data_IF_725002379471
#
_entry.id   IF_725002379471
#
_cell.length_a   1.000
_cell.length_b   1.000
_cell.length_c   1.000
_cell.angle_alpha   90.00
_cell.angle_beta   90.00
_cell.angle_gamma   90.00
#
_symmetry.space_group_name_H-M   'P 1'
#
loop_
_entity.id
_entity.type
_entity.pdbx_description
1 polymer ?
#
# COMPACT_ATOMS: atom_id res chain seq x y z
N UNK A 1 10.86 -4.80 20.13
CA UNK A 1 10.56 -3.23 21.33
C UNK A 1 11.97 -2.56 22.33
N UNK A 2 12.68 -1.81 22.89
CA UNK A 2 13.52 -1.57 23.05
C UNK A 2 13.31 -0.87 24.18
N UNK A 3 13.88 -1.12 25.25
CA UNK A 3 13.82 0.16 26.45
C UNK A 3 15.31 0.03 27.48
N UNK A 4 15.78 1.49 27.40
CA UNK A 4 16.75 1.99 28.11
C UNK A 4 16.62 3.27 27.80
N UNK A 5 18.07 3.78 28.94
CA UNK A 5 18.72 5.45 29.26
C UNK A 5 18.03 6.33 28.58
N UNK A 6 18.59 5.95 27.31
CA UNK A 6 18.66 6.76 25.86
C UNK A 6 16.85 6.69 25.59
N UNK A 7 16.00 6.27 25.76
CA UNK A 7 14.19 6.38 25.27
C UNK A 7 14.37 7.88 25.48
N UNK A 8 13.69 8.41 24.11
CA UNK A 8 12.80 9.93 24.77
C UNK A 8 11.65 10.02 25.75
N UNK A 9 11.62 11.53 26.40
CA UNK A 9 10.38 11.25 27.40
C UNK A 9 9.51 11.41 26.37
N UNK A 10 9.00 12.36 25.45
CA UNK A 10 8.00 12.38 24.91
C UNK A 10 8.19 13.65 23.59
N UNK A 11 7.01 13.37 22.55
CA UNK A 11 7.32 14.29 21.79
C UNK A 11 6.92 15.86 21.99
N UNK A 12 7.56 16.67 21.72
CA UNK A 12 6.54 18.59 22.12
C UNK A 12 5.46 17.91 21.62
N UNK A 13 4.35 18.47 22.51
CA UNK A 13 2.85 18.85 22.58
C UNK A 13 2.36 18.40 21.82
N UNK A 14 2.62 16.70 21.61
CA UNK A 14 2.13 15.67 20.78
C UNK A 14 1.90 14.40 21.86
N UNK A 15 1.24 14.38 22.54
CA UNK A 15 0.72 13.72 23.04
C UNK A 15 0.24 12.02 22.71
N UNK A 16 -0.44 12.08 21.58
CA UNK A 16 -0.76 11.30 20.34
C UNK A 16 0.21 10.30 20.12
N UNK A 17 1.10 11.16 19.27
CA UNK A 17 2.49 10.59 18.92
C UNK A 17 2.99 9.71 19.66
N UNK A 18 3.07 10.73 21.26
CA UNK A 18 4.43 9.83 22.08
C UNK A 18 3.11 8.28 23.22
N UNK A 19 2.39 8.44 23.10
CA UNK A 19 1.50 7.20 23.19
C UNK A 19 1.18 6.01 21.69
N UNK A 20 1.14 6.53 20.44
CA UNK A 20 1.40 5.46 19.79
C UNK A 20 2.96 4.75 19.34
N UNK A 21 4.26 5.69 20.06
CA UNK A 21 5.38 5.13 19.79
C UNK A 21 5.77 4.33 21.01
N UNK A 22 5.57 4.78 22.33
CA UNK A 22 6.20 4.24 23.72
C UNK A 22 4.49 3.69 24.06
N UNK A 23 4.60 2.46 24.84
CA UNK A 23 4.26 1.06 25.63
C UNK A 23 3.70 1.94 26.26
N UNK A 24 2.89 1.57 27.43
CA UNK A 24 2.39 1.62 28.69
C UNK A 24 3.86 1.43 30.24
N UNK A 25 4.26 0.24 29.11
CA UNK A 25 5.67 0.16 30.21
C UNK A 25 6.51 0.98 30.03
N UNK A 26 6.68 1.93 28.49
CA UNK A 26 7.96 2.41 28.17
C UNK A 26 8.48 1.93 26.99
N UNK A 27 8.51 0.89 26.89
CA UNK A 27 9.22 0.34 25.58
C UNK A 27 8.97 0.71 24.62
N UNK A 28 9.76 1.23 23.35
CA UNK A 28 9.48 2.26 22.25
C UNK A 28 9.65 1.03 21.10
N UNK A 29 8.05 0.85 20.23
CA UNK A 29 7.68 0.44 18.83
C UNK A 29 8.83 1.00 17.76
N UNK A 30 9.70 0.20 17.31
CA UNK A 30 11.11 0.96 16.69
C UNK A 30 9.99 0.92 15.21
N UNK A 31 9.45 0.11 15.16
CA UNK A 31 8.51 -0.13 13.42
C UNK A 31 9.61 -0.93 12.74
N UNK A 32 10.11 -1.76 13.32
CA UNK A 32 10.72 -2.71 12.79
C UNK A 32 10.89 -3.82 12.83
N UNK A 33 11.00 -4.90 12.02
CA UNK A 33 10.97 -6.60 11.98
C UNK A 33 12.09 -6.56 12.78
N UNK A 34 12.19 -7.74 13.18
CA UNK A 34 13.75 -8.36 14.32
C UNK A 34 13.01 -9.49 14.60
N UNK A 35 14.68 -10.48 14.54
CA UNK A 35 14.16 -11.82 15.02
C UNK A 35 15.86 -11.46 15.89
N UNK A 36 15.63 -12.66 16.91
CA UNK A 36 17.51 -12.77 17.77
C UNK A 36 17.23 -14.58 17.69
N UNK A 37 18.40 -14.68 17.90
CA UNK A 37 18.88 -16.24 17.43
C UNK A 37 19.05 -17.07 19.33
N UNK A 38 19.24 -17.60 19.10
CA UNK A 38 19.87 -18.75 20.36
C UNK A 38 20.71 -17.87 21.51
N UNK A 39 21.91 -17.11 20.84
CA UNK A 39 22.94 -16.78 21.34
C UNK A 39 22.36 -15.36 21.33
N UNK A 40 21.83 -14.65 21.28
CA UNK A 40 21.68 -13.37 21.83
C UNK A 40 21.37 -12.06 20.78
N UNK A 41 22.18 -12.45 19.45
CA UNK A 41 22.39 -11.62 18.38
C UNK A 41 21.30 -11.30 17.59
N UNK A 42 20.43 -10.15 17.46
CA UNK A 42 19.56 -9.52 16.80
C UNK A 42 19.45 -9.29 15.46
N UNK A 43 19.00 -9.51 14.50
CA UNK A 43 18.87 -9.48 13.00
C UNK A 43 17.49 -8.40 12.78
N UNK A 44 17.66 -7.34 12.57
CA UNK A 44 16.83 -6.92 11.63
C UNK A 44 16.32 -6.88 10.38
N UNK A 45 15.22 -6.91 9.92
CA UNK A 45 14.95 -7.34 8.79
C UNK A 45 14.69 -6.72 7.99
N UNK A 46 13.45 -5.48 8.06
CA UNK A 46 12.81 -4.46 7.60
C UNK A 46 12.02 -3.62 8.47
N UNK A 47 11.76 -2.34 7.77
CA UNK A 47 10.35 -1.89 8.51
C UNK A 47 9.02 -2.19 8.00
N UNK A 48 7.91 -2.55 9.28
CA UNK A 48 6.91 -3.25 9.20
C UNK A 48 6.12 -2.44 7.87
N UNK A 49 6.09 -1.21 7.85
CA UNK A 49 5.59 -0.36 6.74
C UNK A 49 5.69 -0.57 5.65
N UNK A 50 7.13 -0.93 5.22
CA UNK A 50 7.59 -1.49 4.00
C UNK A 50 7.62 -2.81 3.09
N UNK A 51 7.27 -3.77 4.29
CA UNK A 51 6.81 -4.86 3.92
C UNK A 51 5.88 -4.97 3.03
N UNK A 52 5.96 -6.02 1.89
CA UNK A 52 5.37 -5.99 0.65
C UNK A 52 4.26 -7.09 1.05
N UNK A 53 2.79 -6.85 1.22
CA UNK A 53 1.78 -8.39 1.09
C UNK A 53 1.37 -9.09 0.57
N UNK A 54 2.03 -10.02 -0.26
CA UNK A 54 1.54 -10.63 -1.35
C UNK A 54 0.88 -12.19 -1.05
N UNK A 55 -0.29 -12.60 -1.21
CA UNK A 55 -0.87 -13.89 -0.84
C UNK A 55 -0.65 -14.55 0.35
N UNK A 56 -1.05 -13.35 1.18
CA UNK A 56 -0.77 -13.84 2.16
C UNK A 56 0.68 -14.16 3.33
N UNK A 57 1.72 -13.62 2.02
CA UNK A 57 3.05 -13.98 2.43
C UNK A 57 3.57 -12.78 2.79
N UNK A 58 4.73 -12.16 3.68
CA UNK A 58 5.30 -11.42 3.94
C UNK A 58 6.81 -11.56 3.15
N UNK A 59 6.49 -10.10 2.23
CA UNK A 59 7.76 -10.48 1.32
C UNK A 59 9.19 -8.84 1.92
N UNK A 60 10.19 -9.23 2.57
CA UNK A 60 11.15 -7.58 2.61
C UNK A 60 11.73 -7.24 1.35
N UNK A 61 11.61 -6.12 1.35
CA UNK A 61 12.17 -5.41 0.07
C UNK A 61 13.70 -5.49 -0.25
N UNK A 62 14.60 -5.56 1.10
CA UNK A 62 15.93 -5.35 1.57
C UNK A 62 16.33 -6.65 1.01
N UNK A 63 15.57 -7.96 1.40
CA UNK A 63 16.35 -9.05 0.54
C UNK A 63 16.37 -9.35 -1.08
N UNK A 64 14.94 -8.82 -1.90
CA UNK A 64 15.29 -9.10 -3.24
C UNK A 64 16.13 -7.66 -3.42
N UNK A 65 16.13 -6.92 -2.99
CA UNK A 65 16.89 -5.52 -3.07
C UNK A 65 18.83 -6.01 -3.38
N UNK A 66 18.87 -7.10 -2.12
CA UNK A 66 20.33 -7.62 -1.95
C UNK A 66 20.80 -8.18 -2.92
N UNK A 67 19.88 -9.52 -3.83
CA UNK A 67 20.13 -10.11 -5.02
C UNK A 67 19.75 -9.00 -6.12
N UNK A 68 19.08 -8.24 -6.43
CA UNK A 68 19.29 -6.74 -7.50
C UNK A 68 20.58 -6.12 -7.16
N UNK A 69 21.37 -6.06 -6.63
CA UNK A 69 22.33 -4.98 -6.35
C UNK A 69 23.86 -6.17 -6.82
N UNK A 70 23.33 -7.48 -6.53
CA UNK A 70 24.75 -8.24 -7.03
C UNK A 70 24.70 -8.07 -8.41
N UNK A 71 24.07 -8.20 -9.22
CA UNK A 71 23.66 -7.59 -10.77
C UNK A 71 24.93 -6.56 -11.60
N UNK A 72 25.62 -6.64 -11.94
CA UNK A 72 26.77 -5.82 -12.43
C UNK A 72 26.22 -4.69 -12.99
N UNK A 73 24.88 -5.18 -13.98
CA UNK A 73 24.22 -3.47 -14.38
C UNK A 73 23.36 -2.99 -13.60
N UNK A 74 23.84 -2.95 -12.51
CA UNK A 74 22.76 -2.77 -11.15
C UNK A 74 23.37 -1.25 -10.37
N UNK A 75 23.19 -0.14 -10.37
CA UNK A 75 24.11 0.68 -9.75
C UNK A 75 23.21 1.12 -8.34
N UNK A 76 22.29 1.02 -8.33
CA UNK A 76 21.22 1.56 -7.32
C UNK A 76 19.45 0.82 -7.29
N UNK A 77 19.25 0.36 -5.92
CA UNK A 77 17.57 -0.27 -6.90
C UNK A 77 16.54 0.04 -5.11
N UNK A 78 15.89 -0.01 -5.63
CA UNK A 78 14.41 0.18 -4.40
C UNK A 78 13.33 -1.21 -4.99
N UNK A 79 13.47 -1.78 -4.03
CA UNK A 79 11.59 -2.84 -4.01
C UNK A 79 10.70 -2.03 -3.06
N UNK A 80 9.40 -2.36 -4.00
CA UNK A 80 8.07 -1.36 -3.18
C UNK A 80 7.15 -2.20 -3.61
N UNK A 81 6.35 -2.56 -2.70
CA UNK A 81 4.73 -3.31 -3.11
C UNK A 81 3.83 -2.30 -3.85
N UNK A 82 3.35 -2.56 -5.29
CA UNK A 82 2.42 -2.07 -6.08
C UNK A 82 1.09 -2.48 -6.06
N UNK A 83 0.19 -2.19 -6.11
CA UNK A 83 -0.82 -2.65 -5.84
C UNK A 83 -1.18 -2.97 -7.85
N UNK A 84 -1.48 -4.24 -7.89
CA UNK A 84 -2.47 -5.14 -8.54
C UNK A 84 -3.37 -4.96 -9.38
N UNK A 85 -4.00 -4.11 -10.52
CA UNK A 85 -4.94 -3.85 -10.66
C UNK A 85 -6.30 -5.16 -10.40
N UNK A 86 -5.84 -6.21 -11.02
CA UNK A 86 -6.75 -7.52 -11.27
C UNK A 86 -7.25 -7.96 -9.77
N UNK A 87 -6.00 -8.72 -9.15
CA UNK A 87 -6.26 -9.42 -8.07
C UNK A 87 -6.92 -8.09 -6.97
N UNK A 88 -6.12 -6.65 -6.84
CA UNK A 88 -6.05 -5.65 -5.60
C UNK A 88 -4.68 -6.25 -4.68
N UNK A 89 -3.81 -7.44 -4.97
CA UNK A 89 -3.26 -7.65 -3.93
C UNK A 89 -2.02 -6.47 -4.28
N UNK A 90 -0.68 -6.40 -3.09
CA UNK A 90 0.67 -5.63 -3.30
C UNK A 90 1.80 -7.07 -4.51
N UNK A 91 2.06 -6.89 -5.52
CA UNK A 91 3.16 -6.97 -5.71
C UNK A 91 4.74 -6.65 -5.80
N UNK A 92 5.09 -7.01 -5.50
CA UNK A 92 7.00 -7.12 -5.38
C UNK A 92 7.27 -6.00 -6.74
N UNK A 93 7.67 -4.90 -6.19
CA UNK A 93 7.98 -3.63 -7.98
C UNK A 93 9.57 -3.48 -8.16
N UNK A 94 10.64 -3.13 -8.63
CA UNK A 94 11.25 -2.75 -8.73
C UNK A 94 11.74 -1.29 -9.37
N UNK A 95 12.65 -0.38 -8.19
CA UNK A 95 12.60 0.67 -9.68
C UNK A 95 14.59 0.29 -9.47
N UNK A 96 15.21 0.78 -10.36
CA UNK A 96 16.67 0.63 -10.91
C UNK A 96 17.17 1.59 -11.58
N UNK A 97 18.36 2.35 -10.89
CA UNK A 97 19.22 2.83 -11.43
C UNK A 97 20.21 1.93 -12.29
N UNK A 98 20.37 2.30 -13.80
CA UNK A 98 21.46 1.53 -14.38
C UNK A 98 22.83 1.64 -14.00
N UNK A 99 23.67 1.09 -14.33
CA UNK A 99 25.18 0.84 -14.37
C UNK A 99 25.42 1.92 -15.70
N UNK A 100 26.21 2.60 -15.78
CA UNK A 100 26.51 3.07 -17.48
C UNK A 100 27.67 2.37 -17.72
N UNK A 101 28.02 1.35 -17.42
CA UNK A 101 28.64 0.49 -18.06
C UNK A 101 27.69 -0.68 -18.78
N UNK A 102 26.58 -0.60 -18.33
CA UNK A 102 25.19 -1.53 -18.81
C UNK A 102 24.09 -0.48 -19.58
N UNK A 103 24.33 0.18 -20.09
CA UNK A 103 23.02 0.77 -20.92
C UNK A 103 22.13 0.18 -21.43
N UNK A 104 22.15 -0.66 -22.19
CA UNK A 104 20.97 -1.55 -22.63
C UNK A 104 20.74 -2.67 -21.69
N UNK A 105 20.68 -2.53 -20.63
CA UNK A 105 19.95 -3.48 -19.41
C UNK A 105 18.20 -3.14 -19.39
N UNK A 106 18.08 -5.07 -19.82
CA UNK A 106 16.51 -4.54 -19.80
C UNK A 106 15.62 -5.38 -19.08
N UNK A 107 14.39 -4.76 -18.90
CA UNK A 107 13.55 -5.18 -17.54
C UNK A 107 13.65 -6.58 -17.33
N UNK A 108 13.17 -6.83 -18.44
CA UNK A 108 13.43 -8.53 -18.69
C UNK A 108 14.80 -9.18 -18.30
N UNK A 109 15.59 -8.56 -18.51
CA UNK A 109 16.48 -9.42 -18.10
C UNK A 109 16.98 -9.35 -16.15
N UNK A 110 16.70 -8.42 -16.34
CA UNK A 110 16.76 -7.85 -14.10
C UNK A 110 16.05 -8.83 -13.45
N UNK A 111 14.48 -8.95 -14.54
CA UNK A 111 13.41 -10.12 -13.65
C UNK A 111 14.12 -11.42 -13.83
N UNK A 112 14.44 -11.90 -14.45
CA UNK A 112 15.10 -13.48 -15.30
C UNK A 112 16.45 -13.48 -14.22
N UNK A 113 17.34 -12.18 -14.19
CA UNK A 113 18.70 -12.84 -13.30
C UNK A 113 18.17 -13.62 -11.47
N UNK A 114 16.87 -12.55 -11.37
CA UNK A 114 16.43 -12.43 -10.22
C UNK A 114 15.69 -13.92 -9.85
N UNK A 115 14.86 -13.98 -11.04
CA UNK A 115 14.35 -15.64 -11.19
C UNK A 115 14.90 -16.45 -11.17
N UNK A 116 14.97 -17.18 -9.92
CA UNK A 116 15.61 -18.55 -9.43
C UNK A 116 16.47 -18.65 -8.55
N UNK A 117 16.81 -17.30 -8.25
CA UNK A 117 18.01 -16.71 -6.50
C UNK A 117 16.93 -16.42 -5.25
N UNK A 118 15.71 -16.10 -5.58
CA UNK A 118 14.71 -16.10 -5.06
C UNK A 118 13.53 -16.69 -4.92
N UNK A 119 13.07 -17.28 -4.02
CA UNK A 119 11.45 -17.62 -3.76
C UNK A 119 10.54 -17.34 -4.60
N UNK A 120 9.62 -18.20 -5.53
CA UNK A 120 8.40 -17.10 -6.53
C UNK A 120 7.53 -16.54 -5.85
N UNK A 121 7.45 -16.41 -4.64
CA UNK A 121 6.14 -15.31 -3.96
C UNK A 121 6.75 -13.99 -4.04
N UNK A 122 8.27 -13.92 -3.71
CA UNK A 122 9.40 -12.94 -3.52
C UNK A 122 9.60 -12.09 -5.43
N UNK A 123 9.10 -12.79 -6.07
CA UNK A 123 9.26 -12.73 -7.70
C UNK A 123 8.83 -11.21 -8.13
N UNK A 124 9.24 -9.77 -8.82
CA UNK A 124 9.18 -8.65 -9.24
C UNK A 124 7.89 -8.60 -10.20
N UNK A 125 6.90 -9.36 -9.83
CA UNK A 125 5.59 -9.12 -10.77
C UNK A 125 4.68 -8.05 -10.94
N UNK A 126 5.32 -7.23 -10.15
CA UNK A 126 4.95 -5.67 -10.17
C UNK A 126 5.69 -5.01 -11.54
N UNK A 127 6.50 -5.60 -11.80
CA UNK A 127 7.74 -5.17 -12.66
C UNK A 127 8.83 -4.24 -12.24
N UNK A 128 9.79 -4.06 -13.10
CA UNK A 128 10.95 -3.54 -13.34
C UNK A 128 10.95 -2.03 -14.17
N UNK A 129 11.55 -0.94 -13.17
CA UNK A 129 11.13 -0.05 -13.88
C UNK A 129 12.39 0.94 -13.65
N UNK A 130 13.24 1.54 -14.76
CA UNK A 130 14.27 2.76 -14.78
C UNK A 130 13.92 3.60 -14.41
N UNK A 131 15.38 4.28 -13.22
CA UNK A 131 15.05 5.33 -13.47
C UNK A 131 16.36 6.16 -13.00
N UNK A 132 16.38 7.35 -13.15
CA UNK A 132 17.87 8.49 -13.08
C UNK A 132 18.58 8.05 -11.38
N UNK A 133 17.68 8.44 -10.42
CA UNK A 133 18.09 8.02 -9.46
C UNK A 133 16.88 7.65 -8.49
N UNK A 134 17.40 6.90 -7.15
CA UNK A 134 16.65 6.92 -6.30
C UNK A 134 16.51 8.00 -5.24
N UNK A 135 14.89 8.15 -4.86
CA UNK A 135 14.49 9.45 -3.79
C UNK A 135 15.39 8.52 -2.49
N UNK A 136 16.35 9.55 -1.46
CA UNK A 136 16.71 9.47 -0.48
C UNK A 136 16.46 10.37 0.25
N UNK A 137 16.23 9.79 2.17
CA UNK A 137 16.70 11.63 2.41
C UNK A 137 17.74 11.68 2.93
N UNK A 138 18.02 12.95 3.40
CA UNK A 138 19.71 13.40 3.73
C UNK A 138 20.47 11.96 4.63
N UNK A 139 19.84 11.68 5.42
CA UNK A 139 20.63 10.17 5.49
C UNK A 139 20.67 8.95 4.88
N UNK A 140 20.25 8.93 4.08
CA UNK A 140 20.44 7.76 2.77
C UNK A 140 19.26 7.40 2.85
N UNK A 141 18.01 6.96 3.32
CA UNK A 141 16.92 6.09 3.42
C UNK A 141 16.43 6.19 2.43
N UNK A 142 15.86 5.75 1.91
CA UNK A 142 15.04 4.99 0.63
C UNK A 142 13.48 5.85 1.11
N UNK A 143 13.26 6.80 0.30
CA UNK A 143 11.95 7.41 0.41
C UNK A 143 10.76 6.91 -0.60
N UNK A 144 10.49 5.14 -0.14
CA UNK A 144 9.72 4.40 -0.82
C UNK A 144 8.00 5.09 -0.96
N UNK A 145 7.91 6.14 -0.24
CA UNK A 145 6.82 6.56 -0.26
C UNK A 145 6.41 7.14 -1.66
N UNK A 146 7.67 7.95 -1.81
CA UNK A 146 7.68 9.02 -3.41
C UNK A 146 7.31 7.94 -4.64
N UNK A 147 8.68 6.62 -4.46
CA UNK A 147 8.29 5.68 -5.69
C UNK A 147 7.41 5.02 -5.54
N UNK A 148 6.34 5.06 -4.63
CA UNK A 148 4.56 4.56 -5.11
C UNK A 148 4.04 5.38 -5.50
N UNK A 149 4.34 6.63 -5.11
CA UNK A 149 3.81 7.24 -6.12
C UNK A 149 3.38 7.75 -7.58
N UNK A 150 4.72 7.25 -7.83
CA UNK A 150 4.82 6.97 -9.35
C UNK A 150 3.26 6.68 -9.95
N UNK A 151 2.46 4.98 -9.35
CA UNK A 151 1.13 4.60 -10.13
C UNK A 151 0.05 5.46 -9.56
N UNK A 152 0.09 6.27 -8.39
CA UNK A 152 -1.09 6.95 -7.79
C UNK A 152 -1.15 7.65 -8.82
N UNK A 153 -0.32 8.50 -9.49
CA UNK A 153 -0.63 9.85 -10.68
C UNK A 153 -1.63 9.08 -11.58
N UNK A 154 -0.82 7.57 -11.93
CA UNK A 154 -1.63 6.88 -13.30
C UNK A 154 -3.43 6.68 -13.04
N UNK A 155 -3.48 6.31 -11.03
CA UNK A 155 -4.93 6.14 -10.90
C UNK A 155 -5.73 7.43 -10.92
N UNK A 156 -5.43 8.22 -10.48
CA UNK A 156 -5.74 9.76 -10.96
C UNK A 156 -5.90 10.31 -11.99
N UNK A 157 -5.06 9.96 -13.34
CA UNK A 157 -5.78 10.19 -14.66
C UNK A 157 -6.61 9.04 -14.93
N UNK A 158 -6.45 8.29 -14.87
CA UNK A 158 -7.44 7.29 -15.75
C UNK A 158 -8.44 7.17 -15.01
N UNK A 159 -8.98 8.03 -13.50
CA UNK A 159 -10.72 8.06 -12.69
C UNK A 159 -11.29 9.61 -13.42
N UNK A 160 -10.04 10.83 -14.25
CA UNK A 160 -10.38 11.84 -14.60
C UNK A 160 -10.97 11.26 -16.16
N UNK A 161 -10.32 10.52 -16.67
CA UNK A 161 -10.48 10.59 -18.06
C UNK A 161 -12.42 9.59 -17.77
N UNK A 162 -12.50 8.78 -17.37
CA UNK A 162 -13.76 7.68 -17.02
C UNK A 162 -15.13 9.02 -16.55
N UNK A 163 -14.40 10.04 -15.98
CA UNK A 163 -15.27 11.02 -15.32
C UNK A 163 -15.99 11.79 -16.80
N UNK A 164 -15.11 11.97 -17.39
CA UNK A 164 -15.30 13.13 -18.89
C UNK A 164 -16.15 12.94 -20.11
N UNK A 165 -15.57 11.13 -20.27
CA UNK A 165 -16.60 10.54 -20.97
C UNK A 165 -18.18 10.02 -20.61
N UNK A 166 -18.61 10.46 -19.34
CA UNK A 166 -20.16 10.09 -18.92
C UNK A 166 -21.11 11.58 -18.97
N UNK A 167 -20.45 13.14 -19.65
CA UNK A 167 -21.26 14.12 -19.43
C UNK A 167 -21.36 14.58 -20.88
N UNK A 168 -22.52 13.82 -21.63
CA UNK A 168 -22.84 14.39 -22.79
C UNK A 168 -24.06 14.10 -22.84
N UNK A 169 -25.03 15.32 -23.33
CA UNK A 169 -26.40 15.52 -23.25
C UNK A 169 -27.12 14.76 -22.20
N UNK A 170 -28.38 15.99 -21.40
CA UNK A 170 -29.82 16.59 -21.46
C UNK A 170 -29.32 18.15 -22.53
N UNK A 171 -30.81 17.85 -23.44
CA UNK A 171 -31.36 18.94 -23.30
C UNK A 171 -32.60 19.21 -22.96
N UNK A 172 -32.98 20.45 -22.77
CA UNK A 172 -34.06 20.79 -22.47
C UNK A 172 -35.01 20.80 -22.90
N UNK A 173 -36.48 20.08 -22.48
CA UNK A 173 -38.09 20.49 -23.52
C UNK A 173 -39.03 20.68 -22.19
N UNK A 174 -39.72 21.71 -21.93
CA UNK A 174 -41.00 21.98 -21.73
C UNK A 174 -41.66 21.83 -22.41
N UNK A 175 -43.40 21.81 -22.27
CA UNK A 175 -44.16 21.81 -21.93
C UNK A 175 -45.53 21.69 -20.88
N UNK A 176 -46.28 21.80 -20.41
CA UNK A 176 -47.33 22.87 -20.27
C UNK A 176 -48.47 22.36 -18.87
N UNK A 177 -49.39 23.44 -18.50
CA UNK A 177 -49.66 23.12 -17.49
C UNK A 177 -51.12 22.83 -18.11
N UNK A 178 -52.32 21.66 -17.13
CA UNK A 178 -53.08 22.35 -16.54
C UNK A 178 -53.75 20.74 -15.48
N UNK A 179 -54.56 21.12 -14.50
CA UNK A 179 -54.84 20.04 -13.02
C UNK A 179 -56.58 19.28 -13.68
N UNK A 180 -56.73 18.02 -13.05
CA UNK A 180 -58.02 17.56 -12.95
C UNK A 180 -57.56 16.75 -11.25
N UNK A 181 -58.81 17.20 -10.90
CA UNK A 181 -59.22 16.55 -9.26
C UNK A 181 -60.14 15.42 -9.32
N UNK A 182 -60.30 14.60 -8.12
CA UNK A 182 -60.97 13.86 -7.10
C UNK A 182 -60.20 12.79 -6.30
N UNK A 183 -60.46 13.33 -5.40
CA UNK A 183 -61.39 12.85 -3.77
C UNK A 183 -61.84 11.48 -4.11
N UNK A 184 -61.94 10.51 -2.92
CA UNK A 184 -62.28 10.88 -1.87
C UNK A 184 -62.40 9.49 -1.37
N UNK A 185 -61.68 8.83 0.10
CA UNK A 185 -62.44 7.89 0.36
C UNK A 185 -61.23 7.74 2.24
N UNK A 186 -61.76 7.94 2.98
CA UNK A 186 -61.13 7.45 4.36
C UNK A 186 -61.80 6.33 4.63
N UNK A 187 -61.10 5.43 5.83
CA UNK A 187 -61.13 5.14 6.74
C UNK A 187 -60.08 4.54 7.58
N UNK A 188 -60.05 4.60 9.09
CA UNK A 188 -58.80 4.42 10.34
C UNK A 188 -59.02 2.75 10.60
N UNK A 189 -58.05 3.20 11.56
CA UNK A 189 -57.65 1.23 11.62
C UNK A 189 -57.75 0.85 13.15
N UNK A 190 -57.55 -0.85 12.93
CA UNK A 190 -58.15 -1.61 14.53
C UNK A 190 -57.16 -2.72 14.33
N UNK A 191 -56.12 -2.70 15.17
CA UNK A 191 -55.48 -4.16 16.49
C UNK A 191 -55.47 -5.33 16.19
N UNK A 192 -54.10 -5.67 16.21
CA UNK A 192 -53.57 -6.80 16.64
C UNK A 192 -54.59 -7.56 17.93
N UNK A 193 -53.87 -9.00 17.86
CA UNK A 193 -53.65 -9.52 19.08
C UNK A 193 -52.42 -10.83 18.65
N UNK A 194 -51.19 -10.90 19.10
CA UNK A 194 -50.33 -11.80 19.80
C UNK A 194 -51.20 -13.36 19.68
N UNK A 195 -49.68 -14.19 20.26
CA UNK A 195 -50.40 -15.26 20.91
C UNK A 195 -48.76 -15.75 20.83
N UNK A 196 -48.84 -16.60 22.34
CA UNK A 196 -47.74 -16.98 23.12
C UNK A 196 -47.42 -18.23 22.60
N UNK A 197 -46.27 -19.33 23.32
CA UNK A 197 -46.15 -20.55 23.57
C UNK A 197 -45.47 -21.32 22.51
N UNK A 198 -44.30 -22.02 22.91
CA UNK A 198 -44.13 -22.85 23.97
C UNK A 198 -42.75 -23.35 23.66
N UNK A 199 -41.85 -23.70 24.83
CA UNK A 199 -40.65 -24.26 25.25
C UNK A 199 -40.60 -26.10 24.62
N UNK A 200 -40.09 -26.52 24.20
CA UNK A 200 -39.17 -27.21 24.79
C UNK A 200 -37.69 -27.41 24.29
#
# INVERSE_FOLDING_TARGET
MVLGPQVMPSYYKNPKATSELLDPNGYVKTGDAAFYDETGHIYVLDRIKDIVRYKGTLVCPSEVELMLRAHPGIDDCAVVGRQDHVSGEQVPAAFVVKSQTHPLLSSAEVRQYVSGKIATFKELRGGVFFVPEIPRSTCGKVLRRQLRQFWDRERTNSKDVITKDGKGQKANEKPDRTPVKRANGSATPTKRPANRHTKK
#
